data_IF_057128342025
#
_entry.id   IF_057128342025
#
_cell.length_a   1.000
_cell.length_b   1.000
_cell.length_c   1.000
_cell.angle_alpha   90.00
_cell.angle_beta   90.00
_cell.angle_gamma   90.00
#
_symmetry.space_group_name_H-M   'P 1'
#
loop_
_entity.id
_entity.type
_entity.pdbx_description
1 polymer ?
#
# COMPACT_ATOMS: atom_id res chain seq x y z
N UNK A 1 5.24 -16.08 -5.17
CA UNK A 1 5.18 -15.09 -6.03
C UNK A 1 4.77 -13.24 -5.75
N UNK A 2 5.81 -12.90 -5.44
CA UNK A 2 5.81 -11.66 -5.06
C UNK A 2 5.65 -10.56 -6.05
N UNK A 3 4.45 -10.21 -6.39
CA UNK A 3 4.25 -9.74 -7.53
C UNK A 3 4.64 -7.95 -7.36
N UNK A 4 6.37 -7.83 -7.09
CA UNK A 4 6.67 -6.67 -7.54
C UNK A 4 6.19 -5.31 -6.86
N UNK A 5 5.51 -4.98 -5.69
CA UNK A 5 5.26 -3.71 -4.98
C UNK A 5 5.81 -3.54 -4.10
N UNK A 6 7.28 -3.58 -3.84
CA UNK A 6 8.35 -3.01 -2.74
C UNK A 6 7.93 -1.70 -2.98
N UNK A 7 7.58 -0.98 -3.85
CA UNK A 7 6.67 0.51 -3.64
C UNK A 7 6.01 0.70 -4.61
N UNK A 8 5.21 1.38 -4.06
CA UNK A 8 4.04 2.18 -5.39
C UNK A 8 3.87 3.35 -5.95
N UNK A 9 4.70 4.01 -5.00
CA UNK A 9 5.10 5.86 -6.06
C UNK A 9 6.54 5.90 -5.01
N UNK A 10 6.68 7.05 -6.16
CA UNK A 10 8.05 6.96 -5.87
C UNK A 10 8.16 8.88 -6.03
N UNK A 11 8.80 9.91 -5.62
CA UNK A 11 9.16 11.21 -5.98
C UNK A 11 10.28 11.53 -6.25
N UNK A 12 10.69 12.67 -7.13
CA UNK A 12 11.78 13.16 -7.52
C UNK A 12 11.60 14.65 -7.28
N UNK A 13 12.82 15.41 -6.76
CA UNK A 13 12.75 16.62 -6.70
C UNK A 13 14.02 17.54 -7.42
N UNK A 14 13.47 18.17 -8.14
CA UNK A 14 15.25 19.03 -8.73
C UNK A 14 15.79 19.52 -7.83
N UNK A 15 15.07 20.32 -6.90
CA UNK A 15 16.22 20.79 -5.22
C UNK A 15 16.34 19.90 -4.86
N UNK A 16 15.67 18.70 -4.41
CA UNK A 16 17.05 17.78 -3.57
C UNK A 16 16.34 16.10 -4.78
N UNK A 17 17.89 15.76 -5.40
CA UNK A 17 17.88 14.81 -6.19
C UNK A 17 17.40 13.28 -5.42
N UNK A 18 17.30 13.07 -4.48
CA UNK A 18 17.33 12.14 -3.89
C UNK A 18 15.74 11.47 -4.04
N UNK A 19 15.53 10.54 -4.82
CA UNK A 19 14.30 10.09 -4.72
C UNK A 19 13.71 9.46 -3.34
N UNK A 20 12.34 9.78 -3.18
CA UNK A 20 11.42 9.33 -1.94
C UNK A 20 10.35 8.16 -2.09
N UNK A 21 10.71 7.06 -1.65
CA UNK A 21 9.79 5.72 -2.01
C UNK A 21 9.00 5.74 -1.07
N UNK A 22 7.67 5.56 -1.53
CA UNK A 22 6.74 5.12 -0.61
C UNK A 22 5.96 3.89 -0.81
N UNK A 23 5.44 3.50 -0.16
CA UNK A 23 4.60 1.76 -0.22
C UNK A 23 5.15 0.78 0.38
N UNK A 24 6.25 1.06 1.48
CA UNK A 24 6.80 0.15 2.19
C UNK A 24 5.68 -0.75 3.31
N UNK A 25 5.12 0.41 4.11
CA UNK A 25 4.08 -0.28 4.72
C UNK A 25 2.57 -1.18 4.10
N UNK A 26 2.41 -0.34 2.79
CA UNK A 26 1.36 -1.23 2.37
C UNK A 26 1.75 -2.62 1.87
N UNK A 27 3.41 -3.00 1.79
CA UNK A 27 3.60 -4.33 1.61
C UNK A 27 3.52 -5.55 2.58
N UNK A 28 3.97 -4.60 3.76
CA UNK A 28 3.46 -5.47 4.90
C UNK A 28 2.09 -5.63 5.27
N UNK A 29 1.03 -4.81 4.77
CA UNK A 29 -0.34 -4.94 4.88
C UNK A 29 -0.72 -6.58 3.89
N UNK A 30 -0.09 -5.74 2.70
CA UNK A 30 -1.02 -6.91 1.79
C UNK A 30 -0.14 -8.44 1.70
N UNK A 31 0.88 -8.62 2.20
CA UNK A 31 1.45 -10.12 2.86
C UNK A 31 1.10 -10.56 4.04
N UNK A 32 0.14 -9.69 4.87
CA UNK A 32 -0.05 -10.28 5.89
C UNK A 32 -1.60 -11.11 5.60
N UNK A 33 -2.39 -10.35 4.50
CA UNK A 33 -3.65 -10.28 4.24
C UNK A 33 -3.73 -11.96 3.40
N UNK A 34 -2.04 -11.69 2.12
CA UNK A 34 -2.31 -12.64 1.61
C UNK A 34 -2.41 -14.01 2.04
N UNK A 35 -1.10 -14.08 3.55
CA UNK A 35 -1.17 -15.17 4.05
C UNK A 35 -2.65 -15.69 4.79
N UNK A 36 -3.32 -14.88 5.10
CA UNK A 36 -4.78 -15.24 5.75
C UNK A 36 -5.43 -15.82 4.90
N UNK A 37 -5.75 -14.68 3.76
CA UNK A 37 -6.50 -15.75 2.26
C UNK A 37 -5.86 -16.94 2.04
N UNK A 38 -5.17 -17.09 1.98
CA UNK A 38 -4.07 -18.56 1.49
C UNK A 38 -4.56 -19.63 2.67
N UNK A 39 -4.44 -19.21 3.84
CA UNK A 39 -4.97 -20.37 5.36
C UNK A 39 -6.50 -20.43 5.23
N UNK A 40 -7.42 -19.45 5.22
CA UNK A 40 -8.50 -19.34 5.08
C UNK A 40 -9.29 -20.28 4.04
N UNK A 41 -8.23 -20.29 2.73
CA UNK A 41 -8.92 -20.99 1.40
C UNK A 41 -8.52 -22.69 1.53
N UNK A 42 -7.41 -22.84 2.34
CA UNK A 42 -7.26 -24.39 2.41
C UNK A 42 -8.57 -24.86 3.26
N UNK A 43 -8.87 -23.95 4.42
CA UNK A 43 -10.23 -24.51 5.24
C UNK A 43 -11.56 -24.04 4.79
N UNK A 44 -11.54 -24.30 3.29
CA UNK A 44 -12.87 -23.42 2.10
C UNK A 44 -13.68 -22.53 2.79
N UNK A 45 -13.22 -21.58 3.77
CA UNK A 45 -14.12 -20.48 4.49
C UNK A 45 -14.20 -19.49 3.70
N UNK A 46 -15.41 -19.73 3.08
CA UNK A 46 -15.26 -18.53 1.67
C UNK A 46 -15.76 -17.35 2.80
N UNK A 47 -16.68 -17.41 3.07
CA UNK A 47 -17.57 -16.37 3.81
C UNK A 47 -16.67 -15.78 4.48
N UNK A 48 -15.64 -16.07 5.56
CA UNK A 48 -14.62 -15.18 5.94
C UNK A 48 -13.69 -14.38 5.15
N UNK A 49 -13.60 -14.99 4.25
CA UNK A 49 -12.37 -14.37 3.08
C UNK A 49 -12.84 -13.10 2.79
N UNK A 50 -14.29 -13.26 1.98
CA UNK A 50 -15.23 -11.85 1.55
C UNK A 50 -15.00 -11.34 2.62
N UNK A 51 -15.38 -11.36 3.97
CA UNK A 51 -15.29 -10.35 5.13
C UNK A 51 -13.74 -9.72 5.15
N UNK A 52 -12.61 -10.20 5.33
CA UNK A 52 -10.93 -10.18 5.09
C UNK A 52 -11.10 -8.78 4.12
N UNK A 53 -11.39 -9.43 3.08
CA UNK A 53 -10.90 -8.26 1.52
C UNK A 53 -11.60 -7.16 2.05
N UNK A 54 -13.00 -7.08 2.78
CA UNK A 54 -13.42 -5.54 2.73
C UNK A 54 -12.52 -4.73 3.93
N UNK A 55 -11.92 -5.24 4.67
CA UNK A 55 -11.04 -4.97 5.76
C UNK A 55 -9.66 -4.92 5.23
N UNK A 56 -9.21 -5.16 4.27
CA UNK A 56 -8.17 -5.05 3.98
C UNK A 56 -8.04 -4.31 2.65
N UNK A 57 -9.30 -3.94 1.80
CA UNK A 57 -9.37 -2.98 1.09
C UNK A 57 -9.54 -1.22 1.47
N UNK A 58 -10.38 -1.39 3.34
CA UNK A 58 -10.25 0.07 3.67
C UNK A 58 -8.83 0.11 4.21
N UNK A 59 -8.01 -0.60 4.69
CA UNK A 59 -6.61 -0.52 5.24
C UNK A 59 -5.74 0.15 4.10
N UNK A 60 -6.06 -0.96 3.04
CA UNK A 60 -5.15 -0.17 1.43
C UNK A 60 -5.29 1.10 0.95
N UNK A 61 -6.62 1.42 1.10
CA UNK A 61 -7.37 2.58 1.13
C UNK A 61 -7.23 3.82 1.84
N UNK A 62 -6.82 3.67 2.91
CA UNK A 62 -6.15 4.38 4.05
C UNK A 62 -4.72 4.73 3.98
N UNK A 63 -4.00 3.86 3.63
CA UNK A 63 -2.28 3.64 2.91
C UNK A 63 -2.10 4.89 1.84
N UNK A 64 -3.05 4.57 0.89
CA UNK A 64 -2.83 5.04 -0.91
C UNK A 64 -3.17 6.49 -0.28
N UNK A 65 -4.46 7.00 0.40
CA UNK A 65 -4.69 8.04 0.41
C UNK A 65 -4.06 8.83 1.41
N UNK A 66 -3.23 8.64 2.69
CA UNK A 66 -2.03 9.63 3.00
C UNK A 66 -0.80 9.61 2.32
N UNK A 67 -0.37 8.54 1.94
CA UNK A 67 0.69 8.49 0.74
C UNK A 67 0.40 9.84 -0.49
N UNK A 68 -0.92 9.76 -0.92
CA UNK A 68 -0.79 10.73 -2.40
C UNK A 68 -1.16 12.42 -1.18
N UNK A 69 -1.52 12.26 -0.22
CA UNK A 69 -1.62 13.75 0.44
C UNK A 69 0.17 13.92 0.75
N UNK A 70 0.54 12.95 1.38
CA UNK A 70 2.05 13.55 1.63
C UNK A 70 2.93 13.78 -0.01
N UNK A 71 2.40 13.23 -1.00
CA UNK A 71 3.08 13.60 -1.87
C UNK A 71 2.52 14.98 -2.47
N UNK A 72 1.03 15.27 -2.62
CA UNK A 72 0.37 16.72 -2.47
C UNK A 72 1.86 18.08 -2.30
N UNK A 73 1.67 17.39 -0.54
CA UNK A 73 2.14 18.62 0.56
C UNK A 73 3.55 18.40 0.11
N UNK A 74 3.76 17.78 -0.44
CA UNK A 74 5.61 17.77 -1.11
C UNK A 74 5.59 18.56 -2.26
N UNK A 75 4.88 18.48 -3.21
CA UNK A 75 4.99 19.50 -4.65
C UNK A 75 4.44 20.68 -4.18
N UNK A 76 3.99 20.65 -2.97
CA UNK A 76 3.47 22.58 -2.74
C UNK A 76 4.32 23.20 -1.88
N UNK A 77 5.26 22.21 -1.24
CA UNK A 77 6.50 23.01 -0.26
C UNK A 77 7.63 22.94 -1.44
N UNK A 78 7.85 22.48 -2.10
CA UNK A 78 8.86 22.74 -3.29
C UNK A 78 8.76 23.54 -4.08
N UNK A 79 7.19 23.82 -4.77
CA UNK A 79 6.57 24.73 -5.58
C UNK A 79 7.26 26.49 -5.12
N UNK A 80 7.95 26.72 -4.40
CA UNK A 80 8.76 27.53 -4.11
C UNK A 80 10.14 28.17 -4.45
#
# INVERSE_FOLDING_TARGET
MDLGIRWIATTVNSNNPKPKFYGKRLRKVKGHYFYLRRSLALKKAYRTIKKIGHKERRVVNDILHKISRAIVNEALENDS
#
